data_IF_765150498936
#
_entry.id   IF_765150498936
#
_cell.length_a   1.000
_cell.length_b   1.000
_cell.length_c   1.000
_cell.angle_alpha   90.00
_cell.angle_beta   90.00
_cell.angle_gamma   90.00
#
_symmetry.space_group_name_H-M   'P 1'
#
loop_
_entity.id
_entity.type
_entity.pdbx_description
1 polymer ?
#
# COMPACT_ATOMS: atom_id res chain seq x y z
N UNK A 1 -16.68 17.57 0.20
CA UNK A 1 -16.63 16.91 -1.25
C UNK A 1 -17.33 15.72 -1.41
N UNK A 2 -18.18 15.74 -2.62
CA UNK A 2 -18.83 14.33 -2.45
C UNK A 2 -19.48 13.91 -4.25
N UNK A 3 -18.99 12.48 -4.78
CA UNK A 3 -19.85 11.99 -5.94
C UNK A 3 -20.99 11.41 -5.74
N UNK A 4 -22.11 11.55 -6.36
CA UNK A 4 -23.56 11.36 -6.06
C UNK A 4 -23.54 10.18 -7.67
N UNK A 5 -23.86 9.21 -6.97
CA UNK A 5 -24.94 8.32 -8.36
C UNK A 5 -26.17 8.39 -7.90
N UNK A 6 -26.89 8.76 -9.18
CA UNK A 6 -28.86 8.42 -8.98
C UNK A 6 -29.18 7.20 -9.39
N UNK A 7 -29.24 5.94 -8.40
CA UNK A 7 -30.15 4.85 -9.55
C UNK A 7 -31.36 4.44 -9.15
N UNK A 8 -31.84 3.81 -10.23
CA UNK A 8 -33.27 3.47 -10.31
C UNK A 8 -33.23 2.05 -10.49
N UNK A 9 -33.68 1.30 -9.83
CA UNK A 9 -34.19 -0.33 -9.74
C UNK A 9 -32.59 -0.91 -9.33
N UNK A 10 -31.55 -0.04 -9.34
CA UNK A 10 -30.06 -0.81 -9.53
C UNK A 10 -29.19 -0.38 -10.24
N UNK A 11 -29.81 0.52 -11.26
CA UNK A 11 -28.90 0.49 -12.74
C UNK A 11 -28.49 2.56 -12.36
N UNK A 12 -27.43 2.40 -12.54
CA UNK A 12 -26.80 3.89 -12.59
C UNK A 12 -27.81 4.48 -13.70
N UNK A 13 -28.64 5.87 -13.49
CA UNK A 13 -29.58 6.78 -14.18
C UNK A 13 -28.92 7.81 -14.72
N UNK A 14 -28.04 8.42 -13.80
CA UNK A 14 -27.44 9.61 -13.47
C UNK A 14 -25.92 9.73 -12.82
N UNK A 15 -24.88 10.07 -13.25
CA UNK A 15 -23.34 10.52 -12.30
C UNK A 15 -23.68 11.92 -11.82
N UNK A 16 -23.38 12.40 -10.93
CA UNK A 16 -23.10 14.32 -10.60
C UNK A 16 -22.09 14.51 -9.49
N UNK A 17 -20.73 14.64 -10.74
CA UNK A 17 -19.82 14.81 -9.66
C UNK A 17 -19.33 16.52 -9.47
N UNK A 18 -20.23 17.25 -10.10
CA UNK A 18 -19.97 18.57 -9.44
C UNK A 18 -21.25 19.27 -8.52
N UNK A 19 -21.01 19.88 -7.27
CA UNK A 19 -21.89 20.16 -6.72
C UNK A 19 -22.78 21.20 -7.19
N UNK A 20 -24.55 20.69 -7.30
CA UNK A 20 -24.97 21.35 -7.43
C UNK A 20 -26.30 20.96 -7.45
N UNK A 21 -27.93 21.82 -7.30
CA UNK A 21 -29.21 21.26 -7.31
C UNK A 21 -29.76 20.43 -7.95
N UNK A 22 -30.32 19.16 -7.37
CA UNK A 22 -30.33 17.89 -8.05
C UNK A 22 -31.71 17.17 -8.23
N UNK A 23 -32.87 17.00 -8.36
CA UNK A 23 -33.81 16.50 -8.25
C UNK A 23 -33.49 15.20 -8.47
N UNK A 24 -34.42 13.86 -7.46
CA UNK A 24 -34.81 13.02 -7.67
C UNK A 24 -36.71 12.41 -7.95
N UNK A 25 -36.68 11.35 -8.31
CA UNK A 25 -37.74 10.83 -8.13
C UNK A 25 -37.91 9.63 -6.70
N UNK A 26 -38.86 10.66 -5.82
CA UNK A 26 -38.90 9.59 -4.94
C UNK A 26 -39.46 8.48 -4.76
N UNK A 27 -39.14 7.58 -4.09
CA UNK A 27 -39.80 6.09 -4.51
C UNK A 27 -38.96 5.07 -5.53
N UNK A 28 -38.83 5.86 -6.54
CA UNK A 28 -37.94 5.01 -7.46
C UNK A 28 -36.34 4.88 -7.75
N UNK A 29 -36.01 6.58 -7.25
CA UNK A 29 -34.71 6.64 -7.05
C UNK A 29 -33.80 6.50 -6.50
N UNK A 30 -32.94 5.88 -5.91
CA UNK A 30 -31.94 5.68 -4.77
C UNK A 30 -30.26 6.89 -5.21
N UNK A 31 -29.82 7.58 -4.33
CA UNK A 31 -29.04 8.17 -4.02
C UNK A 31 -27.94 7.77 -3.05
N UNK A 32 -27.02 7.05 -4.15
CA UNK A 32 -25.58 6.37 -3.27
C UNK A 32 -24.73 7.52 -3.59
N UNK A 33 -23.30 8.16 -2.32
CA UNK A 33 -22.55 9.22 -2.49
C UNK A 33 -21.61 8.57 -2.14
N UNK A 34 -20.06 8.93 -2.63
CA UNK A 34 -19.21 8.57 -2.18
C UNK A 34 -18.05 9.80 -2.36
N UNK A 35 -17.10 9.38 -1.17
CA UNK A 35 -16.59 10.58 -0.90
C UNK A 35 -15.32 10.91 -1.81
N UNK A 36 -14.90 12.25 -2.39
CA UNK A 36 -14.02 12.64 -3.64
C UNK A 36 -13.02 12.80 -2.70
N UNK A 37 -12.93 12.84 -1.43
CA UNK A 37 -11.53 13.23 -0.54
C UNK A 37 -10.48 12.33 -1.13
N UNK A 38 -9.39 12.56 -0.73
CA UNK A 38 -8.13 11.68 -0.68
C UNK A 38 -7.98 10.53 0.37
N UNK A 39 -8.06 9.47 0.90
CA UNK A 39 -8.52 8.75 1.33
C UNK A 39 -7.01 7.83 1.87
N UNK A 40 -6.75 7.43 3.28
CA UNK A 40 -5.61 7.13 3.36
C UNK A 40 -6.25 4.97 3.55
N UNK A 41 -5.06 4.07 3.69
CA UNK A 41 -5.05 2.94 3.58
C UNK A 41 -3.83 2.78 4.10
N UNK A 42 -4.05 1.84 5.16
CA UNK A 42 -2.44 1.56 5.76
C UNK A 42 -2.86 0.19 5.36
N UNK A 43 -1.59 -0.53 5.11
CA UNK A 43 -1.64 -1.78 4.48
C UNK A 43 -0.80 -2.45 5.82
N UNK A 44 -1.52 -3.90 5.82
CA UNK A 44 -0.76 -4.61 7.14
C UNK A 44 0.17 -4.92 7.06
N UNK A 45 1.47 -5.20 8.15
CA UNK A 45 2.65 -5.43 7.77
C UNK A 45 3.23 -6.97 7.19
N UNK A 46 3.99 -6.37 5.86
CA UNK A 46 4.06 -7.57 5.08
C UNK A 46 5.73 -8.10 5.18
N UNK A 47 5.70 -9.19 5.46
CA UNK A 47 7.32 -9.71 5.03
C UNK A 47 8.13 -10.06 3.92
N UNK A 48 8.73 -9.33 3.30
CA UNK A 48 9.45 -9.58 2.05
C UNK A 48 11.19 -10.07 2.13
N UNK A 49 11.19 -10.78 1.43
CA UNK A 49 12.74 -11.23 1.16
C UNK A 49 13.51 -10.66 -0.02
N UNK A 50 14.39 -9.46 0.49
CA UNK A 50 15.10 -8.92 -1.24
C UNK A 50 16.52 -10.10 -1.25
N UNK A 51 17.03 -9.49 -2.30
CA UNK A 51 18.00 -10.39 -2.85
C UNK A 51 19.34 -10.86 -2.29
N UNK A 52 19.48 -10.59 -1.17
CA UNK A 52 20.16 -10.65 -0.13
C UNK A 52 19.94 -11.88 1.17
N UNK A 53 18.60 -11.99 1.07
CA UNK A 53 17.94 -13.26 1.64
C UNK A 53 17.55 -12.76 2.87
N UNK A 54 17.77 -11.44 3.25
CA UNK A 54 17.31 -10.81 5.19
C UNK A 54 15.81 -10.76 4.64
N UNK A 55 15.39 -10.99 5.43
CA UNK A 55 13.99 -11.13 5.85
C UNK A 55 14.01 -9.56 6.28
N UNK A 56 12.88 -8.90 5.79
CA UNK A 56 12.36 -7.34 6.24
C UNK A 56 10.90 -7.74 6.58
N UNK A 57 10.56 -6.92 7.67
CA UNK A 57 9.06 -6.29 7.82
C UNK A 57 8.91 -5.17 7.32
N UNK A 58 7.79 -4.64 6.40
CA UNK A 58 7.48 -3.50 5.79
C UNK A 58 6.41 -3.36 6.08
N UNK A 59 5.90 -2.42 6.59
CA UNK A 59 4.97 -1.41 6.92
C UNK A 59 4.52 -0.24 5.81
N UNK A 60 3.58 -0.19 5.01
CA UNK A 60 3.26 0.64 4.13
C UNK A 60 1.97 1.10 4.32
N UNK A 61 1.68 2.58 3.79
CA UNK A 61 0.45 2.71 3.39
C UNK A 61 0.22 4.00 1.41
N UNK A 62 -1.23 3.74 1.62
CA UNK A 62 -1.72 4.13 0.35
C UNK A 62 -2.48 5.52 0.56
N UNK A 63 -2.33 6.34 -0.33
CA UNK A 63 -3.11 7.51 -0.28
C UNK A 63 -3.72 6.99 -1.99
N UNK A 64 -5.04 6.96 -1.71
CA UNK A 64 -6.20 7.07 -3.22
C UNK A 64 -7.37 8.03 -2.67
N UNK A 65 -7.83 7.99 -4.23
CA UNK A 65 -9.15 8.66 -4.09
C UNK A 65 -9.91 7.74 -5.73
N UNK A 66 -11.12 8.19 -5.26
CA UNK A 66 -12.16 7.62 -6.37
C UNK A 66 -12.44 8.52 -7.39
N UNK A 67 -12.02 8.22 -8.50
CA UNK A 67 -12.01 8.92 -9.74
C UNK A 67 -13.37 8.83 -10.71
N UNK A 68 -13.52 7.43 -10.79
CA UNK A 68 -14.77 7.19 -11.25
C UNK A 68 -15.88 5.91 -10.59
N UNK A 69 -16.87 6.74 -10.18
CA UNK A 69 -17.72 6.15 -9.13
C UNK A 69 -18.56 5.11 -9.70
N UNK A 70 -18.97 5.15 -10.89
CA UNK A 70 -19.43 3.94 -11.82
C UNK A 70 -18.73 2.77 -12.09
N UNK A 71 -17.71 2.71 -12.38
CA UNK A 71 -16.54 1.43 -12.38
C UNK A 71 -16.06 0.92 -10.91
N UNK A 72 -15.95 1.96 -10.17
CA UNK A 72 -15.86 1.97 -8.64
C UNK A 72 -17.11 0.71 -8.07
N UNK A 73 -18.54 1.48 -7.90
CA UNK A 73 -19.57 0.94 -7.75
C UNK A 73 -19.88 -0.57 -8.99
N UNK A 74 -19.58 -0.79 -10.12
CA UNK A 74 -19.61 -2.28 -10.78
C UNK A 74 -18.48 -2.97 -10.41
N UNK A 75 -17.25 -2.96 -9.98
CA UNK A 75 -16.46 -3.63 -9.41
C UNK A 75 -16.80 -4.05 -7.75
N UNK A 76 -17.50 -2.93 -6.81
CA UNK A 76 -17.71 -3.25 -5.40
C UNK A 76 -18.78 -4.28 -5.27
N UNK A 77 -20.17 -3.64 -6.41
CA UNK A 77 -21.15 -4.12 -6.20
C UNK A 77 -22.10 -3.43 -5.14
N UNK A 78 -21.65 -2.37 -4.51
CA UNK A 78 -22.07 -2.29 -3.22
C UNK A 78 -21.97 -0.45 -2.86
N UNK A 79 -22.44 -0.29 -1.81
CA UNK A 79 -22.53 1.64 -2.06
C UNK A 79 -22.02 2.00 -0.27
N UNK A 80 -21.55 3.02 -0.34
CA UNK A 80 -21.05 3.28 0.83
C UNK A 80 -19.81 3.00 1.56
N UNK A 81 -19.94 2.73 2.76
CA UNK A 81 -18.89 2.26 3.08
C UNK A 81 -18.37 0.96 3.15
N UNK A 82 -19.53 0.15 3.35
CA UNK A 82 -18.95 -1.06 2.27
C UNK A 82 -18.11 -1.59 1.51
N UNK A 83 -18.61 -0.27 0.18
CA UNK A 83 -18.28 -0.30 -1.05
C UNK A 83 -16.47 0.00 -0.86
N UNK A 84 -16.39 1.26 0.32
CA UNK A 84 -14.98 1.31 0.56
C UNK A 84 -14.22 0.29 1.02
N UNK A 85 -14.74 -0.26 1.92
CA UNK A 85 -14.22 -2.07 2.51
C UNK A 85 -14.15 -2.72 1.60
N UNK A 86 -15.04 -3.44 0.66
CA UNK A 86 -14.36 -4.05 -0.44
C UNK A 86 -13.35 -3.47 -1.29
N UNK A 87 -13.31 -2.07 -1.82
CA UNK A 87 -12.32 -1.91 -2.71
C UNK A 87 -11.14 -1.47 -1.49
N UNK A 88 -10.63 -1.23 -0.41
CA UNK A 88 -10.05 -1.28 0.10
C UNK A 88 -9.15 -2.90 0.72
N UNK A 89 -9.75 -3.75 0.38
CA UNK A 89 -9.49 -5.00 0.80
C UNK A 89 -8.68 -5.55 -0.40
N UNK A 90 -9.24 -5.14 -1.89
CA UNK A 90 -8.75 -5.15 -2.97
C UNK A 90 -7.30 -4.54 -3.74
N UNK A 91 -7.34 -3.30 -3.06
CA UNK A 91 -6.56 -2.26 -3.17
C UNK A 91 -5.29 -3.00 -1.82
N UNK A 92 -5.39 -3.34 -0.87
CA UNK A 92 -4.14 -4.04 0.14
C UNK A 92 -3.85 -5.38 -0.92
N UNK A 93 -4.77 -6.14 -1.52
CA UNK A 93 -3.76 -7.14 -2.71
C UNK A 93 -2.87 -6.66 -3.68
N UNK A 94 -3.29 -5.39 -4.36
CA UNK A 94 -2.61 -4.90 -5.53
C UNK A 94 -1.54 -4.15 -4.88
N UNK A 95 -1.41 -3.48 -4.08
CA UNK A 95 -0.22 -3.13 -3.36
C UNK A 95 0.88 -3.59 -2.48
N UNK A 96 -0.06 -5.00 -1.87
CA UNK A 96 1.00 -6.21 -1.43
C UNK A 96 1.78 -6.49 -1.94
N UNK A 97 1.37 -7.10 -3.66
CA UNK A 97 1.77 -7.78 -4.39
C UNK A 97 2.95 -7.39 -5.23
N UNK A 98 2.27 -5.53 -5.58
CA UNK A 98 3.53 -4.99 -5.84
C UNK A 98 4.57 -4.89 -5.37
N UNK A 99 4.54 -4.09 -3.74
CA UNK A 99 5.39 -3.89 -2.82
C UNK A 99 6.45 -5.39 -2.77
N UNK A 100 5.97 -6.57 -2.56
CA UNK A 100 6.48 -7.98 -2.95
C UNK A 100 7.57 -7.87 -3.98
N UNK A 101 6.88 -8.08 -5.05
CA UNK A 101 7.76 -7.72 -6.79
C UNK A 101 8.81 -6.49 -6.77
N UNK A 102 8.48 -5.51 -6.42
CA UNK A 102 9.42 -4.31 -6.27
C UNK A 102 10.38 -5.06 -5.28
N UNK A 103 9.94 -4.70 -3.81
CA UNK A 103 11.49 -5.20 -2.57
C UNK A 103 12.02 -6.25 -2.63
N UNK A 104 11.58 -7.33 -3.32
CA UNK A 104 11.86 -8.73 -4.43
C UNK A 104 12.71 -8.98 -4.69
N UNK A 105 13.09 -7.54 -5.19
CA UNK A 105 14.27 -6.94 -6.65
C UNK A 105 15.13 -6.27 -6.54
N UNK A 106 15.37 -5.84 -5.19
CA UNK A 106 16.20 -4.90 -4.48
C UNK A 106 17.05 -5.81 -3.30
N UNK A 107 18.17 -4.84 -3.10
CA UNK A 107 19.13 -5.22 -1.67
C UNK A 107 18.12 -4.70 -0.81
N UNK A 108 18.51 -5.33 -0.17
CA UNK A 108 18.21 -4.99 1.46
C UNK A 108 18.94 -3.13 1.90
N UNK A 109 20.08 -3.04 1.61
CA UNK A 109 20.69 -1.75 1.42
C UNK A 109 19.76 -0.76 1.23
N UNK A 110 19.19 -1.30 -0.44
CA UNK A 110 18.49 -0.23 -1.45
C UNK A 110 17.39 0.41 -0.27
N UNK A 111 16.87 -1.06 0.21
CA UNK A 111 15.62 -0.38 1.04
C UNK A 111 15.98 0.11 2.05
N UNK A 112 16.73 0.36 2.70
CA UNK A 112 17.35 1.17 4.23
C UNK A 112 17.96 2.49 3.28
N UNK A 113 18.25 2.68 2.65
CA UNK A 113 19.10 3.79 2.09
C UNK A 113 18.09 4.94 1.54
N UNK A 114 18.70 5.90 1.40
CA UNK A 114 17.52 7.24 1.17
C UNK A 114 16.77 7.32 -0.29
N UNK A 115 17.42 6.09 -1.09
CA UNK A 115 16.72 6.06 -2.65
C UNK A 115 15.16 5.43 -2.23
N UNK A 116 14.75 5.51 -1.79
CA UNK A 116 13.64 4.82 -0.88
C UNK A 116 12.41 5.56 -2.02
N UNK A 117 12.92 6.48 -2.40
CA UNK A 117 11.64 7.58 -2.90
C UNK A 117 11.27 6.77 -4.33
N UNK A 118 12.49 6.27 -5.36
CA UNK A 118 12.37 5.37 -6.26
C UNK A 118 11.61 3.95 -6.40
N UNK A 119 11.75 3.31 -5.31
CA UNK A 119 11.19 2.71 -5.20
C UNK A 119 9.23 2.50 -4.74
N UNK A 120 9.47 3.28 -3.56
CA UNK A 120 7.95 3.95 -3.80
C UNK A 120 6.96 4.19 -4.84
N UNK A 121 8.07 5.01 -5.92
CA UNK A 121 6.99 5.33 -7.14
C UNK A 121 7.35 4.47 -7.52
N UNK A 122 8.24 3.12 -7.89
CA UNK A 122 7.85 1.95 -9.03
C UNK A 122 6.49 1.22 -8.50
N UNK A 123 6.43 1.10 -6.68
CA UNK A 123 5.01 0.23 -6.19
C UNK A 123 4.05 1.18 -6.40
N UNK A 124 3.66 2.24 -6.82
CA UNK A 124 2.55 3.30 -7.01
C UNK A 124 2.85 2.77 -8.38
N UNK A 125 3.68 3.16 -9.59
CA UNK A 125 3.16 3.21 -10.59
C UNK A 125 2.78 1.20 -11.05
N UNK A 126 3.43 0.24 -10.51
CA UNK A 126 2.96 -0.74 -10.31
C UNK A 126 1.36 -1.07 -10.46
N UNK A 127 1.01 -0.21 -9.06
CA UNK A 127 -0.32 -0.57 -8.77
C UNK A 127 -1.44 0.46 -9.72
N UNK A 128 -0.89 1.41 -10.61
CA UNK A 128 -1.90 2.44 -11.22
C UNK A 128 -2.70 1.71 -12.07
N UNK A 129 -2.24 0.40 -13.00
CA UNK A 129 -3.32 -0.25 -14.01
C UNK A 129 -3.89 -0.96 -13.49
N UNK A 130 -3.89 -1.40 -12.57
CA UNK A 130 -5.04 -2.54 -11.86
C UNK A 130 -6.20 -1.58 -10.79
N UNK A 131 -5.42 -1.04 -10.01
CA UNK A 131 -6.51 0.49 -9.50
C UNK A 131 -7.49 1.17 -10.33
N UNK A 132 -6.86 1.58 -11.85
CA UNK A 132 -7.63 2.30 -12.39
C UNK A 132 -9.55 2.01 -12.87
N UNK A 133 -8.92 -0.23 -12.88
CA UNK A 133 -9.57 -0.69 -13.24
C UNK A 133 -11.23 -1.06 -12.44
N UNK A 134 -10.42 -0.43 -11.11
CA UNK A 134 -11.42 -0.24 -10.25
C UNK A 134 -11.96 0.88 -9.80
N UNK A 135 -11.69 2.34 -10.74
CA UNK A 135 -12.06 3.56 -11.14
C UNK A 135 -11.50 4.35 -9.42
N UNK A 136 -10.12 3.68 -9.18
CA UNK A 136 -9.41 3.94 -8.08
C UNK A 136 -8.44 4.97 -8.55
N UNK A 137 -7.62 6.14 -8.01
CA UNK A 137 -6.41 6.68 -8.42
C UNK A 137 -5.57 6.15 -6.91
N UNK A 138 -3.98 5.74 -7.64
CA UNK A 138 -3.67 5.54 -6.06
C UNK A 138 -2.69 6.64 -6.51
N UNK A 139 -3.00 7.49 -5.55
CA UNK A 139 -1.98 9.16 -5.16
C UNK A 139 -0.73 8.99 -5.16
N UNK A 140 -0.31 8.34 -3.71
CA UNK A 140 1.13 8.29 -3.01
C UNK A 140 0.90 6.77 -2.79
N UNK A 141 2.47 6.16 -2.43
CA UNK A 141 2.86 5.19 -1.90
C UNK A 141 3.57 5.08 -1.09
N UNK A 142 3.78 5.03 0.41
CA UNK A 142 4.84 5.22 1.62
C UNK A 142 5.03 4.18 2.19
N UNK A 143 6.19 3.99 2.21
CA UNK A 143 7.00 3.02 3.68
C UNK A 143 7.33 3.69 4.62
N UNK A 144 6.03 2.86 5.57
CA UNK A 144 6.30 3.49 7.25
C UNK A 144 7.56 3.23 7.67
N UNK A 145 7.74 2.06 7.76
CA UNK A 145 8.70 1.37 8.67
C UNK A 145 9.34 0.50 8.19
N UNK A 146 10.69 -0.36 7.92
CA UNK A 146 11.04 -1.60 7.81
C UNK A 146 12.07 -1.97 8.94
N UNK A 147 11.46 -2.77 9.35
CA UNK A 147 12.16 -3.87 10.46
C UNK A 147 12.57 -4.91 10.17
N UNK A 148 13.53 -5.05 11.20
CA UNK A 148 13.81 -7.28 10.83
C UNK A 148 12.63 -8.00 11.45
N UNK A 149 12.33 -8.85 11.19
CA UNK A 149 11.45 -10.03 12.48
C UNK A 149 12.09 -10.08 13.48
N UNK A 150 11.34 -9.92 14.49
CA UNK A 150 10.95 -9.96 15.88
C UNK A 150 11.85 -11.34 16.40
N UNK A 151 11.81 -12.60 15.51
CA UNK A 151 11.84 -13.84 16.12
C UNK A 151 13.69 -14.37 15.33
N UNK A 152 14.04 -13.28 14.71
CA UNK A 152 15.21 -13.28 14.23
C UNK A 152 16.06 -11.99 15.22
N UNK A 153 15.84 -11.08 16.06
CA UNK A 153 16.71 -10.35 16.49
C UNK A 153 17.44 -11.00 17.46
N UNK A 154 17.21 -11.79 18.42
CA UNK A 154 18.15 -12.78 19.48
C UNK A 154 19.14 -13.05 18.22
N UNK A 155 19.03 -14.11 17.41
CA UNK A 155 20.11 -14.77 16.43
C UNK A 155 21.06 -13.63 15.84
N UNK A 156 20.58 -12.46 15.16
CA UNK A 156 21.15 -11.44 14.77
C UNK A 156 22.33 -11.17 15.52
N UNK A 157 21.39 -10.25 16.49
CA UNK A 157 22.46 -9.78 17.94
C UNK A 157 23.13 -10.61 18.39
N UNK A 158 23.38 -12.07 18.33
CA UNK A 158 24.01 -12.86 18.57
C UNK A 158 25.65 -12.77 17.81
N UNK A 159 24.69 -12.87 16.56
CA UNK A 159 26.03 -13.68 15.82
C UNK A 159 26.76 -12.05 15.37
N UNK A 160 26.38 -10.85 15.13
CA UNK A 160 27.00 -9.45 15.10
C UNK A 160 27.89 -9.61 16.69
N UNK A 161 27.68 -9.99 17.57
CA UNK A 161 28.35 -10.13 18.75
C UNK A 161 29.79 -11.45 18.58
N UNK A 162 29.16 -12.06 18.22
CA UNK A 162 30.80 -13.11 17.84
C UNK A 162 31.50 -12.87 16.72
N UNK A 163 30.96 -12.37 15.80
CA UNK A 163 31.20 -11.52 14.86
C UNK A 163 32.47 -10.42 15.55
N UNK A 164 32.31 -9.54 16.28
CA UNK A 164 32.52 -8.36 16.85
C UNK A 164 33.96 -9.40 17.76
N UNK A 165 33.71 -9.94 18.32
CA UNK A 165 34.34 -10.44 19.58
C UNK A 165 35.27 -11.15 18.77
N UNK A 166 35.12 -12.10 18.05
CA UNK A 166 36.16 -12.34 16.51
C UNK A 166 37.17 -11.36 16.07
N UNK A 167 36.26 -10.32 15.60
CA UNK A 167 37.19 -9.11 14.96
C UNK A 167 38.17 -8.64 15.98
N UNK A 168 37.75 -8.42 17.77
CA UNK A 168 38.96 -8.01 18.76
C UNK A 168 39.79 -8.66 18.93
N UNK A 169 39.46 -10.16 19.17
CA UNK A 169 40.72 -11.73 19.02
C UNK A 169 41.83 -11.29 18.42
N UNK A 170 41.50 -11.10 16.67
CA UNK A 170 42.04 -10.93 15.49
C UNK A 170 43.11 -9.83 16.06
N UNK A 171 42.40 -8.49 15.99
CA UNK A 171 43.19 -7.63 16.29
C UNK A 171 43.93 -7.26 17.75
N UNK A 172 44.18 -8.28 18.78
CA UNK A 172 44.65 -8.06 19.49
C UNK A 172 45.76 -9.68 19.42
N UNK A 173 45.47 -10.22 19.02
CA UNK A 173 46.37 -10.99 18.13
C UNK A 173 47.33 -10.50 17.48
N UNK A 174 47.53 -9.92 16.53
CA UNK A 174 47.40 -8.75 15.37
C UNK A 174 48.87 -8.40 16.12
N UNK A 175 48.10 -7.59 17.34
CA UNK A 175 48.97 -6.65 18.26
C UNK A 175 49.85 -7.21 19.31
N UNK A 176 49.55 -8.78 19.40
CA UNK A 176 50.73 -9.28 20.06
C UNK A 176 52.32 -9.68 19.41
N UNK A 177 52.22 -9.64 17.77
CA UNK A 177 52.89 -10.16 16.91
C UNK A 177 53.97 -9.09 16.71
N UNK A 178 53.37 -7.91 16.99
CA UNK A 178 54.23 -6.35 16.53
C UNK A 178 54.92 -6.38 18.14
#
# INVERSE_FOLDING_TARGET
>A
REKVLVLQFGRVVATKEDPGLSFKIPIIQNVVRYDDRILSRDIDPLEVTPLDDRRLVVDAFARYRITDVNKFREVTGASGDTAISIAGTRLDRILSSQTREVLGSVSSNDILSSDRFALMLRIRNGAIAEAEKMGIEVVDVRLKRTDLPRQNLDATFARMRAEREREAADEIARGNEA
#
